data_IF_951302909377
#
_entry.id   IF_951302909377
#
_cell.length_a   1.000
_cell.length_b   1.000
_cell.length_c   1.000
_cell.angle_alpha   90.00
_cell.angle_beta   90.00
_cell.angle_gamma   90.00
#
_symmetry.space_group_name_H-M   'P 1'
#
loop_
_entity.id
_entity.type
_entity.pdbx_description
1 polymer ?
#
# COMPACT_ATOMS: atom_id res chain seq x y z
N UNK A 1 -26.06 7.97 10.59
CA UNK A 1 -25.04 7.56 9.48
C UNK A 1 -25.10 8.44 8.75
N UNK A 2 -24.13 9.16 8.56
CA UNK A 2 -23.47 10.41 7.41
C UNK A 2 -23.67 9.58 6.28
N UNK A 3 -24.72 10.37 5.73
CA UNK A 3 -25.07 9.58 4.17
C UNK A 3 -24.41 10.48 3.39
N UNK A 4 -22.81 10.01 2.88
CA UNK A 4 -22.34 10.24 2.47
C UNK A 4 -22.42 9.90 0.72
N UNK A 5 -22.76 10.71 0.01
CA UNK A 5 -22.47 10.19 -1.72
C UNK A 5 -21.45 8.99 -1.73
N UNK A 6 -21.47 8.05 -2.12
CA UNK A 6 -21.01 6.70 -2.68
C UNK A 6 -20.79 5.79 -3.89
N UNK A 7 -19.44 5.83 -4.11
CA UNK A 7 -19.22 4.74 -5.74
C UNK A 7 -18.73 3.82 -5.42
N UNK A 8 -18.25 2.57 -5.92
CA UNK A 8 -17.58 1.50 -5.98
C UNK A 8 -17.22 1.24 -7.31
N UNK A 9 -15.83 1.33 -7.36
CA UNK A 9 -15.74 0.75 -8.74
C UNK A 9 -14.39 -0.20 -9.47
N UNK A 10 -14.21 -0.45 -10.32
CA UNK A 10 -12.92 -1.38 -10.68
C UNK A 10 -11.88 -0.72 -11.72
N UNK A 11 -10.45 -0.07 -10.98
CA UNK A 11 -9.92 0.13 -11.73
C UNK A 11 -9.33 -0.75 -12.87
N UNK A 12 -8.96 -0.01 -13.99
CA UNK A 12 -8.26 -0.92 -15.21
C UNK A 12 -7.84 0.47 -16.13
N UNK A 13 -6.69 -0.26 -16.84
CA UNK A 13 -5.44 0.51 -17.36
C UNK A 13 -6.50 1.28 -18.74
N UNK A 14 -7.59 0.96 -18.77
CA UNK A 14 -9.04 1.58 -19.68
C UNK A 14 -9.43 2.83 -18.98
N UNK A 15 -9.81 2.86 -17.66
CA UNK A 15 -10.08 3.79 -17.08
C UNK A 15 -11.08 2.85 -16.18
N UNK A 16 -11.96 3.52 -15.12
CA UNK A 16 -12.65 3.11 -13.96
C UNK A 16 -13.96 2.31 -15.00
N UNK A 17 -14.00 0.99 -14.16
CA UNK A 17 -15.38 0.48 -14.75
C UNK A 17 -16.20 0.36 -13.20
N UNK A 18 -17.66 0.35 -13.68
CA UNK A 18 -18.68 0.39 -12.56
C UNK A 18 -19.51 -1.03 -12.61
N UNK A 19 -18.93 -1.35 -10.93
CA UNK A 19 -19.15 -2.90 -11.09
C UNK A 19 -21.40 -2.53 -11.34
N UNK A 20 -21.38 -3.74 -11.99
CA UNK A 20 -23.06 -3.87 -12.54
C UNK A 20 -23.66 -5.05 -10.65
N UNK A 21 -24.94 -5.18 -10.68
CA UNK A 21 -25.19 -5.55 -9.45
C UNK A 21 -24.68 -7.36 -9.33
N UNK A 22 -24.67 -8.08 -10.83
CA UNK A 22 -23.98 -9.48 -10.77
C UNK A 22 -22.27 -9.20 -10.25
N UNK A 23 -21.82 -8.22 -10.47
CA UNK A 23 -20.54 -8.03 -10.07
C UNK A 23 -19.94 -8.25 -8.84
N UNK A 24 -21.07 -7.06 -8.27
CA UNK A 24 -21.11 -7.29 -6.25
C UNK A 24 -21.49 -8.73 -6.17
N UNK A 25 -22.40 -9.46 -6.54
CA UNK A 25 -22.09 -10.64 -5.94
C UNK A 25 -21.30 -12.04 -6.03
N UNK A 26 -20.64 -11.61 -7.32
CA UNK A 26 -19.56 -12.16 -7.10
C UNK A 26 -18.65 -12.59 -6.01
N UNK A 27 -17.60 -13.97 -5.44
CA UNK A 27 -17.63 -14.51 -4.39
C UNK A 27 -16.48 -13.49 -4.42
N UNK A 28 -16.06 -13.05 -3.32
CA UNK A 28 -14.59 -12.37 -2.76
C UNK A 28 -13.71 -13.48 -2.42
N UNK A 29 -12.32 -13.18 -3.27
CA UNK A 29 -11.28 -14.10 -3.88
C UNK A 29 -10.53 -13.70 -2.38
N UNK A 30 -10.46 -15.10 -1.35
CA UNK A 30 -8.47 -14.59 -0.21
C UNK A 30 -7.79 -14.85 -0.66
N UNK A 31 -7.43 -15.17 -1.99
CA UNK A 31 -6.42 -15.51 -2.45
C UNK A 31 -6.14 -15.40 -4.11
N UNK A 32 -5.45 -15.22 -4.80
CA UNK A 32 -5.36 -15.57 -6.38
C UNK A 32 -6.65 -16.92 -6.56
N UNK A 33 -7.68 -16.98 -7.47
CA UNK A 33 -8.56 -17.88 -8.02
C UNK A 33 -9.24 -18.67 -6.37
N UNK A 34 -8.92 -18.35 -5.24
CA UNK A 34 -9.48 -19.11 -4.34
C UNK A 34 -10.65 -18.17 -3.82
N UNK A 35 -12.03 -18.44 -3.70
CA UNK A 35 -13.12 -18.09 -3.34
C UNK A 35 -13.23 -18.01 -1.87
N UNK A 36 -13.65 -17.02 -1.56
CA UNK A 36 -14.41 -17.27 0.10
C UNK A 36 -15.58 -17.66 0.41
N UNK A 37 -16.12 -19.37 1.12
CA UNK A 37 -17.43 -19.72 1.47
C UNK A 37 -18.73 -18.87 1.19
N UNK A 38 -18.60 -17.91 1.60
CA UNK A 38 -20.20 -16.77 1.71
C UNK A 38 -19.55 -15.30 1.13
N UNK A 39 -18.81 -15.23 1.50
CA UNK A 39 -18.62 -13.36 1.42
C UNK A 39 -18.63 -13.05 -0.30
N UNK A 40 -19.50 -11.76 -0.74
CA UNK A 40 -19.38 -11.80 -1.99
C UNK A 40 -18.37 -10.20 -2.20
N UNK A 41 -17.94 -10.00 -3.18
CA UNK A 41 -17.32 -8.43 -3.54
C UNK A 41 -18.18 -7.28 -2.73
N UNK A 42 -19.37 -7.36 -3.22
CA UNK A 42 -20.33 -6.15 -2.18
C UNK A 42 -20.25 -6.06 -0.89
N UNK A 43 -20.02 -7.53 -0.61
CA UNK A 43 -19.53 -7.35 1.28
C UNK A 43 -18.59 -6.67 1.43
N UNK A 44 -17.63 -6.88 0.97
CA UNK A 44 -16.39 -6.06 0.66
C UNK A 44 -15.94 -4.73 0.59
N UNK A 45 -16.58 -4.15 -0.30
CA UNK A 45 -16.81 -2.66 -0.25
C UNK A 45 -17.60 -1.76 0.69
N UNK A 46 -18.97 -2.45 1.09
CA UNK A 46 -19.71 -2.02 1.77
C UNK A 46 -18.62 -2.14 3.35
N UNK A 47 -17.74 -3.06 3.79
CA UNK A 47 -17.16 -3.00 4.62
C UNK A 47 -16.26 -2.22 4.63
N UNK A 48 -15.64 -1.97 3.34
CA UNK A 48 -14.48 -0.89 3.95
C UNK A 48 -15.21 0.67 3.70
N UNK A 49 -16.33 0.67 3.73
CA UNK A 49 -17.45 1.73 3.29
C UNK A 49 -16.88 2.32 4.74
N UNK A 50 -17.92 1.13 5.42
CA UNK A 50 -18.75 1.30 6.63
C UNK A 50 -17.45 1.40 8.10
N UNK A 51 -16.37 0.69 7.69
CA UNK A 51 -14.84 1.06 7.96
C UNK A 51 -15.01 2.40 8.16
N UNK A 52 -14.04 2.95 7.04
CA UNK A 52 -14.24 4.69 7.11
C UNK A 52 -14.97 5.44 7.74
N UNK A 53 -16.72 5.02 7.67
CA UNK A 53 -17.38 6.09 7.55
C UNK A 53 -18.65 6.07 9.31
N UNK A 54 -18.99 4.41 9.38
CA UNK A 54 -18.80 4.24 10.76
C UNK A 54 -18.41 4.31 11.65
N UNK A 55 -17.31 3.23 12.36
CA UNK A 55 -16.16 3.02 12.80
C UNK A 55 -15.31 3.96 12.82
N UNK A 56 -15.06 4.43 11.60
CA UNK A 56 -13.16 5.33 11.89
C UNK A 56 -13.43 6.95 11.42
N UNK A 57 -14.58 7.59 11.76
CA UNK A 57 -15.21 8.76 10.96
C UNK A 57 -14.03 9.95 11.41
N UNK A 58 -13.75 10.29 12.35
CA UNK A 58 -13.03 11.24 13.27
C UNK A 58 -11.59 10.40 12.73
N UNK A 59 -10.97 9.29 12.85
CA UNK A 59 -9.53 9.22 11.80
C UNK A 59 -9.81 9.90 10.34
N UNK A 60 -10.66 9.24 9.92
CA UNK A 60 -10.50 9.79 8.39
C UNK A 60 -10.25 11.26 8.28
N UNK A 61 -11.28 11.82 8.93
CA UNK A 61 -10.64 13.16 9.30
C UNK A 61 -9.41 13.88 9.17
N UNK A 62 -9.57 13.30 10.31
CA UNK A 62 -7.85 13.46 10.99
C UNK A 62 -6.88 13.20 9.39
N UNK A 63 -6.81 11.99 9.02
CA UNK A 63 -6.34 11.46 8.20
C UNK A 63 -6.29 12.91 6.82
N UNK A 64 -7.34 13.39 6.30
CA UNK A 64 -7.50 14.01 5.59
C UNK A 64 -6.78 15.58 5.83
N UNK A 65 -6.80 16.03 6.75
CA UNK A 65 -6.04 17.10 7.52
C UNK A 65 -4.68 17.00 7.24
N UNK A 66 -3.93 15.11 7.75
CA UNK A 66 -2.70 15.27 7.65
C UNK A 66 -2.12 15.44 6.54
N UNK A 67 -2.28 14.73 5.12
CA UNK A 67 -2.00 14.46 4.00
C UNK A 67 -1.39 15.94 3.49
N UNK A 68 0.03 16.45 2.91
CA UNK A 68 0.84 17.55 2.67
C UNK A 68 0.34 18.17 1.12
N UNK A 69 -0.79 18.13 1.31
CA UNK A 69 -1.09 19.00 -0.08
C UNK A 69 -1.34 20.35 0.40
N UNK A 70 -1.37 21.72 -0.62
CA UNK A 70 -1.43 22.91 -1.21
C UNK A 70 -2.71 23.34 -0.39
N UNK A 71 -3.90 22.50 -0.46
CA UNK A 71 -4.91 23.03 -0.02
C UNK A 71 -5.52 22.25 1.06
N UNK A 72 -6.09 23.13 1.91
CA UNK A 72 -6.19 22.71 3.02
C UNK A 72 -7.86 22.09 2.99
N UNK A 73 -8.12 21.45 3.74
CA UNK A 73 -9.42 20.28 4.39
C UNK A 73 -10.42 21.00 4.99
N UNK A 74 -11.45 20.91 4.55
CA UNK A 74 -12.53 21.74 5.24
C UNK A 74 -13.70 21.21 5.89
N UNK A 75 -13.57 19.81 6.08
CA UNK A 75 -14.03 18.70 6.87
C UNK A 75 -15.73 18.64 6.12
N UNK A 76 -15.77 19.25 4.85
CA UNK A 76 -16.85 18.56 4.00
C UNK A 76 -16.95 17.32 3.23
N UNK A 77 -16.86 16.23 3.59
CA UNK A 77 -17.08 14.97 2.30
C UNK A 77 -17.96 15.33 1.70
N UNK A 78 -17.78 15.39 0.28
CA UNK A 78 -19.39 15.46 -0.69
C UNK A 78 -19.41 13.93 -1.24
N UNK A 79 -18.55 13.15 -1.48
CA UNK A 79 -18.21 12.08 -2.27
C UNK A 79 -17.47 11.34 -1.76
N UNK A 80 -17.26 9.97 -1.52
CA UNK A 80 -16.10 9.19 -1.41
C UNK A 80 -16.26 7.76 -2.29
N UNK A 81 -14.93 7.29 -2.89
CA UNK A 81 -15.25 6.78 -4.28
C UNK A 81 -14.18 5.85 -3.50
N UNK A 82 -14.22 3.88 -3.67
CA UNK A 82 -13.54 3.09 -2.95
C UNK A 82 -13.42 2.63 -4.69
N UNK A 83 -12.07 2.33 -4.89
CA UNK A 83 -11.76 1.18 -6.37
C UNK A 83 -10.66 0.29 -6.02
N UNK A 84 -11.44 -1.14 -6.71
CA UNK A 84 -10.41 -1.91 -6.28
C UNK A 84 -9.40 -2.00 -7.31
N UNK A 85 -8.36 -2.06 -6.94
CA UNK A 85 -6.91 -1.64 -7.69
C UNK A 85 -6.07 -2.70 -7.99
N UNK A 86 -5.82 -4.16 -6.71
CA UNK A 86 -5.13 -5.40 -7.18
C UNK A 86 -5.44 -6.33 -6.11
N UNK A 87 -5.68 -7.28 -6.50
CA UNK A 87 -5.49 -8.73 -5.51
C UNK A 87 -4.05 -9.00 -5.30
N UNK A 88 -3.29 -9.03 -4.23
CA UNK A 88 -2.45 -9.72 -4.09
C UNK A 88 -2.38 -11.54 -3.04
N UNK A 89 -1.61 -11.71 -2.68
CA UNK A 89 -1.28 -12.65 -2.17
C UNK A 89 -2.04 -12.92 -1.15
N UNK A 90 -1.88 -11.34 -0.31
CA UNK A 90 -1.80 -11.84 1.36
C UNK A 90 -3.12 -10.66 1.55
N UNK A 91 -3.61 -9.71 0.35
CA UNK A 91 -4.32 -8.30 0.99
C UNK A 91 -5.12 -8.37 -0.68
N UNK A 92 -6.17 -7.36 -0.20
CA UNK A 92 -6.66 -6.75 -1.45
C UNK A 92 -6.55 -5.47 -0.89
N UNK A 93 -5.83 -4.12 -2.27
CA UNK A 93 -5.56 -2.99 -2.17
C UNK A 93 -6.55 -2.18 -3.49
N UNK A 94 -7.18 -1.29 -2.24
CA UNK A 94 -8.51 -0.99 -2.92
C UNK A 94 -7.43 0.97 -2.55
N UNK A 95 -8.04 1.93 -3.88
CA UNK A 95 -7.82 3.31 -3.68
C UNK A 95 -9.00 3.65 -2.89
N UNK A 96 -9.05 4.22 -1.96
CA UNK A 96 -10.25 5.59 -1.42
C UNK A 96 -9.80 7.15 -2.01
N UNK A 97 -10.44 7.72 -2.51
CA UNK A 97 -10.94 8.87 -2.98
C UNK A 97 -11.93 9.63 -2.57
N UNK A 98 -11.41 10.72 -1.59
CA UNK A 98 -12.42 11.39 -0.45
C UNK A 98 -12.44 13.06 -1.59
N UNK A 99 -13.57 13.13 -1.94
CA UNK A 99 -13.98 14.20 -2.81
C UNK A 99 -15.03 15.39 -1.44
N UNK A 100 -14.15 16.39 -1.57
CA UNK A 100 -14.73 17.72 -0.03
C UNK A 100 -14.97 18.87 -1.58
N UNK A 101 -15.08 20.24 -1.22
CA UNK A 101 -15.51 21.30 -2.19
C UNK A 101 -14.48 21.82 -2.65
N UNK A 102 -13.80 21.31 -4.18
CA UNK A 102 -12.74 21.71 -5.32
C UNK A 102 -11.60 21.31 -4.66
N UNK A 103 -11.40 20.08 -3.87
CA UNK A 103 -10.54 19.30 -3.58
C UNK A 103 -10.51 18.08 -3.10
N UNK A 104 -9.52 17.08 -3.50
CA UNK A 104 -9.76 15.46 -3.46
C UNK A 104 -8.87 14.96 -2.93
N UNK A 105 -8.65 13.94 -2.31
CA UNK A 105 -7.40 13.48 -1.37
C UNK A 105 -7.75 11.53 -1.48
N UNK A 106 -6.21 11.35 -2.02
CA UNK A 106 -6.51 9.48 -2.21
C UNK A 106 -5.58 8.85 -1.40
N UNK A 107 -6.18 7.74 -1.05
CA UNK A 107 -5.62 6.78 0.00
C UNK A 107 -5.64 5.74 -0.48
N UNK A 108 -4.56 4.68 0.12
CA UNK A 108 -4.43 3.18 -0.03
C UNK A 108 -5.60 2.48 1.30
N UNK A 109 -5.90 1.81 0.77
CA UNK A 109 -6.71 0.52 1.83
C UNK A 109 -6.78 -0.20 1.55
N UNK A 110 -5.73 -1.40 2.42
CA UNK A 110 -5.11 -2.56 2.31
C UNK A 110 -6.26 -3.25 3.36
N UNK A 111 -6.83 -4.64 2.64
CA UNK A 111 -7.87 -5.21 3.40
C UNK A 111 -7.33 -6.64 3.26
N UNK A 112 -7.44 -7.07 4.59
CA UNK A 112 -6.77 -8.99 4.89
C UNK A 112 -8.03 -9.60 5.56
N UNK A 113 -8.17 -11.07 5.71
CA UNK A 113 -9.25 -11.42 5.77
C UNK A 113 -8.54 -12.78 7.04
N UNK A 114 -7.34 -13.18 5.97
CA UNK A 114 -7.35 -14.87 7.09
C UNK A 114 -6.73 -14.32 8.35
N UNK A 115 -6.27 -15.38 8.92
CA UNK A 115 -5.85 -15.13 10.13
C UNK A 115 -4.39 -14.72 10.06
N UNK A 116 -3.55 -15.20 9.33
CA UNK A 116 -2.34 -14.98 8.58
C UNK A 116 -2.11 -13.77 7.89
N UNK A 117 -2.88 -13.18 7.37
CA UNK A 117 -2.65 -11.97 6.48
C UNK A 117 -3.08 -11.20 7.40
N UNK A 118 -4.26 -11.29 8.09
CA UNK A 118 -4.49 -10.26 9.11
C UNK A 118 -3.33 -9.63 10.37
N UNK A 119 -3.06 -10.74 10.63
CA UNK A 119 -1.42 -10.69 11.34
C UNK A 119 -0.30 -9.99 11.15
N UNK A 120 -0.50 -10.25 9.14
CA UNK A 120 0.68 -9.88 8.73
C UNK A 120 0.45 -8.24 8.28
N UNK A 121 -0.74 -7.93 8.49
CA UNK A 121 -0.65 -6.57 8.62
C UNK A 121 -0.71 -5.52 9.74
N UNK A 122 -1.12 -6.13 10.51
CA UNK A 122 -1.05 -5.53 11.53
C UNK A 122 0.78 -5.14 11.99
N UNK A 123 1.75 -6.61 12.03
CA UNK A 123 3.20 -6.32 11.78
C UNK A 123 3.39 -5.22 10.70
N UNK A 124 2.78 -5.14 9.61
CA UNK A 124 2.86 -3.93 8.79
C UNK A 124 2.62 -2.62 9.02
N UNK A 125 1.65 -2.54 9.67
CA UNK A 125 1.17 -0.77 10.25
C UNK A 125 2.16 -0.83 11.64
N UNK A 126 2.16 -1.49 12.11
CA UNK A 126 3.38 -1.24 13.31
C UNK A 126 4.93 -0.96 12.96
N UNK A 127 5.14 -1.60 11.91
CA UNK A 127 6.39 -1.45 11.46
C UNK A 127 6.58 0.15 11.17
N UNK A 128 5.67 -0.02 9.76
CA UNK A 128 5.65 1.36 9.44
C UNK A 128 5.48 2.69 9.88
N UNK A 129 4.51 2.76 11.29
CA UNK A 129 4.46 3.63 12.04
C UNK A 129 5.16 3.98 12.90
N UNK A 130 6.34 2.64 13.30
CA UNK A 130 7.76 2.76 14.04
C UNK A 130 8.15 3.25 13.24
N UNK A 131 8.59 3.30 11.83
CA UNK A 131 9.73 3.82 11.31
C UNK A 131 9.43 5.33 10.72
N UNK A 132 8.18 5.58 10.38
CA UNK A 132 8.13 6.75 10.00
C UNK A 132 8.19 7.68 11.30
N UNK A 133 8.07 7.53 12.74
CA UNK A 133 8.50 8.21 13.34
C UNK A 133 10.07 8.50 13.85
N UNK A 134 10.43 7.30 13.65
CA UNK A 134 12.30 7.07 13.78
C UNK A 134 12.67 7.96 13.01
N UNK A 135 12.43 7.81 11.79
CA UNK A 135 12.86 8.11 10.16
C UNK A 135 12.04 8.78 9.46
N UNK A 136 11.25 10.13 9.67
CA UNK A 136 10.39 10.80 9.03
C UNK A 136 10.92 11.03 7.73
N UNK A 137 11.60 11.37 7.29
CA UNK A 137 12.57 11.32 5.93
C UNK A 137 12.84 10.12 5.09
N UNK A 138 12.50 9.02 5.42
CA UNK A 138 12.43 7.60 4.62
C UNK A 138 11.51 8.13 3.70
N UNK A 139 11.78 6.73 2.86
CA UNK A 139 11.01 7.00 1.42
C UNK A 139 9.49 5.51 1.64
N UNK A 140 9.01 5.89 3.04
CA UNK A 140 7.92 5.15 3.51
C UNK A 140 6.56 5.47 3.38
N UNK A 141 5.40 4.96 2.96
CA UNK A 141 3.91 5.04 2.91
C UNK A 141 3.83 5.54 4.02
N UNK A 142 3.04 6.57 4.87
CA UNK A 142 2.59 7.53 5.88
C UNK A 142 1.83 6.25 6.14
N UNK A 143 1.13 5.79 7.53
CA UNK A 143 -0.01 5.06 7.67
C UNK A 143 -0.91 6.35 8.77
N UNK A 144 -1.99 6.20 8.52
CA UNK A 144 -3.35 7.16 9.02
C UNK A 144 -3.81 6.07 10.63
N UNK A 145 -4.71 4.84 9.90
CA UNK A 145 -4.98 4.19 11.31
C UNK A 145 -5.00 2.39 10.76
N UNK A 146 -5.61 1.97 11.59
CA UNK A 146 -6.01 0.26 11.62
C UNK A 146 -7.11 0.65 12.28
N UNK A 147 -7.71 -0.61 12.10
CA UNK A 147 -8.70 -1.40 12.58
C UNK A 147 -9.68 -2.45 12.24
N UNK A 148 -10.19 -3.16 12.82
CA UNK A 148 -10.75 -4.84 12.88
C UNK A 148 -12.53 -3.99 12.45
N UNK A 149 -13.27 -4.99 11.35
CA UNK A 149 -14.70 -5.43 11.38
C UNK A 149 -14.92 -6.25 11.12
N UNK A 150 -15.84 -7.11 12.02
CA UNK A 150 -16.50 -8.49 11.49
C UNK A 150 -17.87 -8.27 10.67
N UNK A 151 -18.08 -9.51 9.51
CA UNK A 151 -18.76 -9.76 8.86
C UNK A 151 -19.15 -10.47 8.88
N UNK A 152 -20.73 -10.94 8.36
CA UNK A 152 -21.54 -12.17 8.35
C UNK A 152 -22.40 -12.35 9.53
N UNK A 153 -23.54 -13.70 9.58
CA UNK A 153 -24.11 -13.59 10.48
C UNK A 153 -23.75 -14.92 11.85
N UNK A 154 -24.18 -14.31 13.04
CA UNK A 154 -24.26 -15.14 14.29
C UNK A 154 -23.36 -16.01 14.51
N UNK A 155 -23.29 -16.86 13.53
CA UNK A 155 -22.59 -18.46 13.94
C UNK A 155 -21.63 -18.67 12.56
N UNK A 156 -21.70 -17.51 11.75
CA UNK A 156 -20.39 -16.96 10.82
C UNK A 156 -19.88 -16.13 10.44
N UNK A 157 -18.82 -15.50 11.39
CA UNK A 157 -18.12 -14.28 11.31
C UNK A 157 -17.26 -14.49 11.30
N UNK A 158 -16.98 -13.73 10.13
CA UNK A 158 -16.01 -13.26 9.50
C UNK A 158 -15.04 -12.07 9.60
N UNK A 159 -13.58 -11.84 10.41
CA UNK A 159 -13.11 -10.35 10.70
C UNK A 159 -12.29 -9.80 9.27
N UNK A 160 -12.48 -8.68 9.18
CA UNK A 160 -11.46 -7.65 8.69
C UNK A 160 -10.60 -7.33 9.39
N UNK A 161 -9.33 -7.24 9.10
CA UNK A 161 -8.44 -5.84 9.13
C UNK A 161 -8.23 -4.96 8.03
N UNK A 162 -8.72 -3.51 8.52
CA UNK A 162 -8.06 -2.95 7.65
C UNK A 162 -7.19 -1.76 7.70
N UNK A 163 -6.04 -1.25 6.67
CA UNK A 163 -5.10 -0.23 7.15
C UNK A 163 -5.34 0.80 6.14
N UNK A 164 -5.81 1.98 6.55
CA UNK A 164 -5.21 2.88 5.83
C UNK A 164 -4.21 3.54 6.02
N UNK A 165 -3.71 3.72 4.76
CA UNK A 165 -2.13 4.66 4.18
C UNK A 165 -2.38 5.11 3.18
N UNK A 166 -0.92 5.47 2.87
CA UNK A 166 -1.17 7.05 2.12
C UNK A 166 -0.92 6.35 0.42
N UNK A 167 -1.99 7.31 -0.36
CA UNK A 167 -1.82 6.68 -1.79
C UNK A 167 -0.77 7.25 -2.63
N UNK A 168 0.60 6.88 -3.21
CA UNK A 168 1.36 6.96 -3.24
C UNK A 168 1.10 8.00 -5.11
N UNK A 169 0.58 8.52 -5.37
CA UNK A 169 -0.24 9.29 -6.19
C UNK A 169 1.25 9.63 -7.50
N UNK A 170 0.93 9.32 -8.73
CA UNK A 170 1.58 9.36 -9.99
C UNK A 170 3.35 8.30 -9.73
N UNK A 171 3.31 7.64 -8.43
CA UNK A 171 4.18 7.06 -8.53
C UNK A 171 3.90 5.53 -9.48
N UNK A 172 5.19 4.69 -10.03
CA UNK A 172 4.82 3.43 -10.89
C UNK A 172 5.55 2.25 -10.43
N UNK A 173 4.70 1.07 -10.87
CA UNK A 173 5.57 0.74 -10.69
C UNK A 173 6.67 0.09 -11.61
N UNK A 174 7.28 -1.27 -11.45
CA UNK A 174 8.52 -1.48 -12.58
C UNK A 174 9.21 -2.70 -12.20
N UNK A 175 9.55 -3.24 -13.87
CA UNK A 175 9.93 -5.00 -12.85
C UNK A 175 11.49 -5.17 -14.66
N UNK A 176 12.62 -5.52 -14.11
CA UNK A 176 13.35 -6.41 -14.80
C UNK A 176 12.91 -7.05 -15.74
N UNK A 177 13.47 -6.91 -16.87
CA UNK A 177 12.43 -7.97 -18.07
C UNK A 177 13.77 -8.63 -19.04
N UNK A 178 13.77 -9.03 -19.94
CA UNK A 178 14.84 -9.58 -20.97
C UNK A 178 14.24 -9.48 -22.02
N UNK A 179 15.07 -8.72 -22.70
CA UNK A 179 15.04 -8.49 -24.15
C UNK A 179 14.94 -9.49 -25.02
N UNK A 180 14.60 -9.51 -26.21
CA UNK A 180 14.72 -10.78 -27.67
C UNK A 180 16.37 -11.10 -27.56
N UNK A 181 17.37 -10.67 -27.28
CA UNK A 181 19.02 -11.21 -27.09
C UNK A 181 18.77 -11.59 -25.82
N UNK A 182 18.08 -11.49 -24.70
CA UNK A 182 18.59 -11.93 -23.36
C UNK A 182 18.98 -10.96 -22.28
N UNK A 183 19.11 -10.00 -23.15
CA UNK A 183 19.87 -8.94 -22.11
C UNK A 183 18.93 -8.02 -21.04
N UNK A 184 18.87 -7.74 -20.05
CA UNK A 184 18.38 -7.11 -18.86
C UNK A 184 18.10 -6.11 -19.08
N UNK A 185 16.74 -5.40 -18.85
CA UNK A 185 16.89 -3.68 -19.07
C UNK A 185 14.91 -3.76 -17.83
N UNK A 186 15.15 -2.82 -17.48
CA UNK A 186 13.93 -2.43 -16.46
C UNK A 186 13.06 -1.73 -17.47
N UNK A 187 11.90 -2.41 -16.75
CA UNK A 187 10.52 -1.82 -18.03
C UNK A 187 9.59 -1.08 -16.85
N UNK A 188 9.10 0.19 -17.12
CA UNK A 188 8.76 1.02 -16.23
C UNK A 188 6.91 1.04 -16.69
N UNK A 189 5.94 0.39 -15.61
CA UNK A 189 4.63 0.67 -15.76
C UNK A 189 4.12 1.63 -15.70
N UNK A 190 4.24 2.61 -16.52
CA UNK A 190 3.64 4.01 -16.71
C UNK A 190 2.12 3.42 -16.84
N UNK A 191 1.19 3.67 -16.24
CA UNK A 191 -0.13 3.64 -16.47
C UNK A 191 -0.40 4.93 -17.74
N UNK A 192 0.04 5.71 -17.43
CA UNK A 192 -0.35 7.27 -18.10
C UNK A 192 0.33 7.11 -19.39
N UNK A 193 1.69 6.44 -19.86
CA UNK A 193 2.19 6.95 -20.76
C UNK A 193 2.20 5.45 -21.37
N UNK A 194 1.98 4.87 -20.82
CA UNK A 194 2.37 2.94 -21.31
C UNK A 194 3.47 2.50 -20.82
N UNK A 195 3.87 1.53 -21.03
CA UNK A 195 5.26 0.57 -20.55
C UNK A 195 6.27 0.83 -21.61
N UNK A 196 7.41 1.14 -20.66
CA UNK A 196 8.61 1.31 -21.71
C UNK A 196 10.05 1.26 -20.52
N UNK A 197 11.04 1.07 -21.63
CA UNK A 197 12.28 0.82 -21.23
C UNK A 197 12.89 1.89 -20.81
N UNK A 198 13.40 1.91 -18.97
CA UNK A 198 14.14 2.33 -18.85
C UNK A 198 15.39 3.03 -19.24
N UNK A 199 15.84 4.30 -19.27
CA UNK A 199 17.39 4.67 -19.79
C UNK A 199 18.83 3.71 -18.55
N UNK A 200 19.58 3.94 -19.01
CA UNK A 200 20.47 3.17 -18.52
C UNK A 200 21.24 3.95 -16.77
N UNK A 201 21.13 5.84 -17.01
CA UNK A 201 21.31 6.54 -16.28
C UNK A 201 19.80 6.41 -15.00
N UNK A 202 18.63 6.05 -15.54
CA UNK A 202 17.87 5.56 -14.95
C UNK A 202 17.62 4.41 -14.00
N UNK A 203 18.27 3.23 -14.64
CA UNK A 203 18.60 2.06 -14.36
C UNK A 203 19.57 2.29 -12.72
N UNK A 204 20.11 3.24 -13.15
CA UNK A 204 21.00 2.73 -11.97
C UNK A 204 21.23 3.77 -10.87
N UNK A 205 20.35 5.18 -11.49
CA UNK A 205 19.92 5.57 -9.99
C UNK A 205 18.54 5.04 -9.01
N UNK A 206 18.02 4.02 -10.01
CA UNK A 206 16.86 3.26 -9.27
C UNK A 206 17.09 2.51 -7.88
N UNK A 207 18.61 1.59 -8.52
CA UNK A 207 19.09 0.65 -8.21
C UNK A 207 19.56 1.33 -6.13
N UNK A 208 20.27 2.66 -7.08
CA UNK A 208 21.24 3.81 -5.93
C UNK A 208 20.46 4.20 -5.11
N UNK A 209 19.29 4.76 -5.31
CA UNK A 209 18.33 4.85 -4.17
C UNK A 209 17.63 4.26 -3.31
N UNK A 210 17.61 2.64 -4.04
CA UNK A 210 16.63 1.59 -2.85
C UNK A 210 17.35 1.23 -2.35
N UNK A 211 18.94 0.61 -2.20
CA UNK A 211 20.00 0.95 -1.33
C UNK A 211 20.50 1.85 -0.71
N UNK A 212 20.55 3.07 -1.14
CA UNK A 212 20.09 3.99 0.13
C UNK A 212 19.12 4.20 0.99
N UNK A 213 17.76 4.09 0.57
CA UNK A 213 16.86 3.78 0.98
C UNK A 213 16.78 2.59 2.24
N UNK A 214 17.22 1.67 2.19
CA UNK A 214 17.42 0.50 2.97
C UNK A 214 17.99 0.49 4.04
N UNK A 215 19.67 1.17 2.86
CA UNK A 215 20.29 1.84 4.33
C UNK A 215 19.70 3.06 5.70
N UNK A 216 19.21 3.59 5.20
CA UNK A 216 18.61 4.77 6.13
C UNK A 216 17.60 3.83 6.69
N UNK A 217 16.87 3.08 6.31
CA UNK A 217 16.27 2.16 7.63
C UNK A 217 16.87 1.46 8.47
N UNK A 218 17.94 0.82 8.04
CA UNK A 218 19.29 -0.22 9.14
C UNK A 218 19.18 0.94 9.75
N UNK A 219 19.50 0.00 11.09
CA UNK A 219 19.81 0.14 12.49
C UNK A 219 21.07 -0.52 12.77
N UNK A 220 22.40 0.07 12.58
CA UNK A 220 23.19 -0.46 13.10
C UNK A 220 23.65 -0.64 14.60
N UNK A 221 23.04 -0.30 15.82
CA UNK A 221 22.68 -0.67 16.89
C UNK A 221 22.30 -2.30 17.23
N UNK A 222 20.68 -2.12 16.75
CA UNK A 222 20.24 -3.57 16.91
C UNK A 222 20.58 -4.82 15.60
N UNK A 223 21.25 -3.85 14.57
CA UNK A 223 21.27 -4.95 13.33
C UNK A 223 19.93 -5.01 12.65
N UNK A 224 18.38 -4.56 13.31
CA UNK A 224 17.63 -4.66 12.70
C UNK A 224 17.54 -3.91 10.67
N UNK A 225 16.81 -4.43 10.09
CA UNK A 225 16.92 -4.33 8.71
C UNK A 225 14.77 -4.42 7.90
N UNK A 226 14.67 -3.72 7.11
CA UNK A 226 13.21 -4.25 6.17
C UNK A 226 13.30 -5.11 5.65
N UNK A 227 12.88 -6.87 5.81
CA UNK A 227 13.04 -8.29 5.13
C UNK A 227 11.47 -8.75 5.08
N UNK A 228 11.07 -9.10 4.48
CA UNK A 228 11.69 -9.86 2.96
C UNK A 228 11.82 -8.58 2.29
N UNK A 229 12.74 -8.72 1.23
CA UNK A 229 12.50 -7.96 0.37
C UNK A 229 13.17 -8.60 -0.94
N UNK A 230 12.68 -9.01 -1.81
CA UNK A 230 13.08 -10.42 -2.70
C UNK A 230 13.72 -9.18 -4.04
N UNK A 231 13.08 -8.93 -4.70
CA UNK A 231 13.48 -8.04 -5.34
C UNK A 231 12.97 -6.59 -5.48
N UNK A 232 14.01 -5.48 -5.63
CA UNK A 232 13.66 -4.00 -6.04
C UNK A 232 11.62 -3.64 -6.62
N UNK A 233 12.14 -4.55 -7.89
CA UNK A 233 10.59 -5.27 -8.01
C UNK A 233 9.14 -5.33 -7.60
N UNK A 234 8.44 -4.23 -7.81
CA UNK A 234 7.20 -4.38 -6.48
C UNK A 234 7.06 -4.38 -5.45
N UNK A 235 8.22 -4.04 -4.27
CA UNK A 235 8.66 -3.20 -3.10
C UNK A 235 8.68 -1.96 -3.20
N UNK A 236 9.49 -1.31 -4.49
CA UNK A 236 9.66 -0.07 -4.73
C UNK A 236 8.61 0.26 -5.91
N UNK A 237 8.07 1.73 -5.57
CA UNK A 237 7.70 2.23 -6.85
C UNK A 237 8.29 3.60 -7.19
N UNK A 238 8.13 4.08 -8.26
CA UNK A 238 9.02 5.69 -9.07
C UNK A 238 8.62 6.41 -9.38
N UNK A 239 8.62 8.03 -9.26
CA UNK A 239 7.92 8.66 -9.84
C UNK A 239 9.33 9.69 -10.45
N UNK A 240 9.26 11.03 -11.14
CA UNK A 240 10.00 11.72 -11.80
C UNK A 240 10.90 11.74 -12.46
N UNK A 241 10.62 10.80 -13.54
CA UNK A 241 10.95 9.97 -14.38
C UNK A 241 12.51 10.58 -15.56
N UNK A 242 12.23 11.74 -15.47
CA UNK A 242 12.98 12.50 -16.53
C UNK A 242 14.38 13.52 -15.66
N UNK A 243 14.26 13.65 -14.37
CA UNK A 243 15.13 14.64 -13.78
C UNK A 243 15.85 13.87 -12.62
N UNK A 244 15.13 14.24 -11.36
CA UNK A 244 15.38 13.25 -10.06
C UNK A 244 14.64 12.34 -9.80
N UNK A 245 14.33 11.17 -9.99
CA UNK A 245 13.91 10.01 -9.74
C UNK A 245 13.60 9.91 -7.87
N UNK A 246 12.23 9.96 -7.86
CA UNK A 246 12.40 9.61 -6.46
C UNK A 246 11.54 8.44 -6.44
N UNK A 247 11.91 7.45 -5.32
CA UNK A 247 11.43 5.93 -5.24
C UNK A 247 11.01 5.81 -3.75
N UNK A 248 10.15 5.26 -3.36
CA UNK A 248 9.22 5.12 -2.36
C UNK A 248 8.84 3.48 -1.98
N UNK A 249 9.16 2.73 -1.02
CA UNK A 249 8.49 1.58 -0.71
C UNK A 249 7.70 1.67 -0.73
N UNK A 250 6.41 0.64 -1.14
CA UNK A 250 5.16 0.39 -0.97
C UNK A 250 4.55 -0.46 0.19
N UNK A 251 5.14 -1.26 0.82
CA UNK A 251 5.24 -2.09 2.31
C UNK A 251 6.47 -2.17 2.60
N UNK A 252 6.34 -2.72 3.98
CA UNK A 252 7.31 -3.03 4.83
C UNK A 252 7.07 -3.90 6.27
N UNK A 253 7.13 -5.31 5.72
CA UNK A 253 6.24 -6.69 6.03
C UNK A 253 7.24 -6.91 7.12
N UNK A 254 8.59 -6.92 7.84
CA UNK A 254 8.61 -7.47 8.59
C UNK A 254 9.64 -6.07 8.71
N UNK A 255 10.79 -6.23 10.22
CA UNK A 255 12.08 -5.00 10.51
C UNK A 255 12.48 -5.82 11.98
N UNK A 256 13.81 -6.66 10.94
CA UNK A 256 14.02 -7.27 12.60
C UNK A 256 15.49 -7.86 12.12
N UNK A 257 16.25 -8.11 13.43
CA UNK A 257 17.94 -8.65 12.77
C UNK A 257 18.08 -8.99 12.22
N UNK A 258 19.55 -8.24 11.18
CA UNK A 258 20.15 -9.35 10.26
C UNK A 258 20.57 -10.67 11.16
N UNK A 259 20.87 -10.03 12.30
CA UNK A 259 21.98 -11.61 13.34
C UNK A 259 20.42 -11.87 14.29
N UNK A 260 20.08 -13.42 14.66
CA UNK A 260 19.18 -13.21 15.82
C UNK A 260 19.82 -13.83 17.20
N UNK A 261 21.20 -13.30 17.41
CA UNK A 261 22.33 -13.19 19.01
C UNK A 261 22.83 -11.80 18.51
N UNK A 262 22.87 -11.01 19.54
CA UNK A 262 23.80 -9.99 20.02
C UNK A 262 25.10 -10.40 20.35
N UNK A 263 25.76 -11.10 19.41
CA UNK A 263 27.33 -11.18 20.33
C UNK A 263 28.15 -9.97 20.33
N UNK A 264 29.32 -10.17 20.61
CA UNK A 264 29.96 -9.05 20.95
C UNK A 264 30.48 -8.32 19.87
N UNK A 265 29.44 -8.20 18.74
CA UNK A 265 29.26 -7.65 17.70
C UNK A 265 28.96 -5.86 17.72
N UNK A 266 29.94 -5.36 17.28
CA UNK A 266 29.52 -3.55 17.34
C UNK A 266 28.83 -2.82 15.96
N UNK A 267 28.56 -1.39 16.25
CA UNK A 267 27.69 -1.15 15.38
C UNK A 267 28.64 -1.19 14.06
N UNK A 268 29.90 -0.78 14.08
CA UNK A 268 30.74 -1.04 12.75
C UNK A 268 31.00 -2.99 11.70
N UNK A 269 30.87 -3.74 12.77
CA UNK A 269 31.05 -4.75 12.57
C UNK A 269 29.79 -5.04 11.88
N UNK A 270 28.18 -4.58 12.23
CA UNK A 270 26.91 -5.03 12.10
C UNK A 270 26.90 -4.47 10.31
N UNK A 271 27.33 -3.46 10.18
CA UNK A 271 27.72 -2.47 8.95
C UNK A 271 28.23 -3.29 7.91
N UNK A 272 29.29 -3.55 8.17
CA UNK A 272 29.95 -4.45 7.52
C UNK A 272 29.31 -5.79 6.95
N UNK A 273 27.94 -6.24 7.47
CA UNK A 273 27.62 -7.44 7.15
C UNK A 273 26.25 -6.75 6.04
N UNK A 274 25.39 -5.94 6.38
CA UNK A 274 24.73 -5.33 5.61
C UNK A 274 24.65 -4.66 4.16
#
# INVERSE_FOLDING_TARGET
MHGYNHSFLFSSPHGDISPGPEDLEKPYLIAPATPHPYLKLGDYFNAALAFLIEDHHDDLLNALHDQPEKTSWNDNIRKIIIRSEKQGAFYHVASVEVKGEGVSRKFSLIAAITDNSRAVLEREYETLALLNARRPSASLPRVYFMGNRDLGRAHQKQAFSFLLEEWLEGYHEWHVSLDSTGRQYLCIWDQDRGYYAASHKLFFQLFFQAARTMTLLYDPVTSCQVRPWHHAAGDFVIKNLRDEPCIRLTTVRGYEPLFPSPGERNALTNLLFF
#
